data_IF_017153716908
#
_entry.id   IF_017153716908
#
_cell.length_a   1.000
_cell.length_b   1.000
_cell.length_c   1.000
_cell.angle_alpha   90.00
_cell.angle_beta   90.00
_cell.angle_gamma   90.00
#
_symmetry.space_group_name_H-M   'P 1'
#
loop_
_entity.id
_entity.type
_entity.pdbx_description
1 polymer ?
#
# COMPACT_ATOMS: atom_id res chain seq x y z
N UNK A 1 -0.76 -8.87 9.81
CA UNK A 1 -1.83 -8.43 9.31
C UNK A 1 -2.84 -9.26 8.29
N UNK A 2 -3.74 -9.33 8.51
CA UNK A 2 -4.90 -10.69 7.47
C UNK A 2 -4.67 -9.52 5.92
N UNK A 3 -5.16 -10.68 4.70
CA UNK A 3 -5.13 -10.08 3.78
C UNK A 3 -6.27 -9.19 3.31
N UNK A 4 -7.38 -9.20 4.29
CA UNK A 4 -8.38 -7.78 4.41
C UNK A 4 -8.42 -6.51 4.52
N UNK A 5 -7.18 -6.72 5.78
CA UNK A 5 -6.85 -5.34 5.99
C UNK A 5 -5.78 -4.62 5.10
N UNK A 6 -4.99 -5.76 4.81
CA UNK A 6 -4.29 -5.24 3.19
C UNK A 6 -4.82 -4.77 2.38
N UNK A 7 -5.68 -5.33 2.06
CA UNK A 7 -6.56 -4.37 1.10
C UNK A 7 -7.33 -3.37 1.55
N UNK A 8 -7.45 -3.29 2.49
CA UNK A 8 -8.35 -2.24 2.46
C UNK A 8 -6.99 -0.93 2.88
N UNK A 9 -6.36 -1.18 3.31
CA UNK A 9 -4.83 -0.12 3.52
C UNK A 9 -4.35 -0.07 2.03
N UNK A 10 -4.18 -1.05 1.18
CA UNK A 10 -3.88 -0.14 -0.20
C UNK A 10 -4.95 0.90 -1.00
N UNK A 11 -6.71 0.11 -0.92
CA UNK A 11 -7.84 1.07 -1.05
C UNK A 11 -7.74 2.25 -0.05
N UNK A 12 -7.15 2.61 1.19
CA UNK A 12 -6.81 4.02 1.68
C UNK A 12 -6.31 4.49 0.50
N UNK A 13 -4.98 4.02 0.41
CA UNK A 13 -3.72 4.62 -0.46
C UNK A 13 -4.64 5.39 -2.14
N UNK A 14 -4.77 4.49 -2.58
CA UNK A 14 -5.46 5.06 -3.77
C UNK A 14 -6.64 6.09 -3.54
N UNK A 15 -7.26 6.13 -2.86
CA UNK A 15 -8.28 7.54 -2.48
C UNK A 15 -7.72 8.42 -1.91
N UNK A 16 -6.48 8.69 -1.03
CA UNK A 16 -5.94 9.27 -1.24
C UNK A 16 -5.16 10.23 -1.81
N UNK A 17 -4.65 9.06 -3.33
CA UNK A 17 -3.96 9.42 -4.26
C UNK A 17 -4.61 10.21 -5.10
N UNK A 18 -5.90 9.75 -5.45
CA UNK A 18 -7.42 10.24 -5.98
C UNK A 18 -7.79 11.38 -5.87
N UNK A 19 -7.50 11.75 -4.40
CA UNK A 19 -8.38 13.14 -3.44
C UNK A 19 -7.05 14.01 -3.60
N UNK A 20 -5.87 13.78 -3.65
CA UNK A 20 -4.44 14.28 -4.38
C UNK A 20 -4.86 14.76 -5.89
N UNK A 21 -4.91 14.03 -6.71
CA UNK A 21 -5.14 14.41 -7.87
C UNK A 21 -6.00 15.77 -8.35
N UNK A 22 -7.31 15.24 -7.40
CA UNK A 22 -8.69 16.12 -7.93
C UNK A 22 -8.37 17.32 -7.06
N UNK A 23 -7.57 17.87 -6.55
CA UNK A 23 -7.91 18.50 -4.80
C UNK A 23 -6.38 19.85 -5.30
N UNK A 24 -5.23 18.97 -5.59
CA UNK A 24 -4.12 19.18 -5.45
C UNK A 24 -3.35 19.48 -3.87
N UNK A 25 -4.01 19.18 -3.07
CA UNK A 25 -4.22 19.39 -1.46
C UNK A 25 -2.60 18.70 -1.41
N UNK A 26 -1.57 19.07 -0.51
CA UNK A 26 -0.45 18.94 -0.28
C UNK A 26 -0.77 17.61 1.10
N UNK A 27 -1.75 17.62 1.65
CA UNK A 27 -2.03 17.10 3.53
C UNK A 27 -2.54 16.09 2.32
N UNK A 28 -2.98 15.24 1.32
CA UNK A 28 -3.59 14.21 0.71
C UNK A 28 -2.45 13.56 0.13
N UNK A 29 -1.15 14.39 -0.32
CA UNK A 29 -0.15 14.04 -0.76
C UNK A 29 0.56 13.42 0.24
N UNK A 30 1.13 13.78 1.34
CA UNK A 30 1.77 13.06 2.72
C UNK A 30 0.98 12.15 3.44
N UNK A 31 -0.11 12.43 3.76
CA UNK A 31 -1.45 10.74 3.84
C UNK A 31 -1.01 9.67 3.25
N UNK A 32 -0.69 9.79 1.74
CA UNK A 32 -0.71 9.05 1.03
C UNK A 32 0.97 8.31 0.96
N UNK A 33 1.94 9.22 0.73
CA UNK A 33 3.43 8.51 1.10
C UNK A 33 3.10 7.72 2.63
N UNK A 34 2.75 8.28 3.58
CA UNK A 34 2.54 7.68 5.07
C UNK A 34 1.92 6.17 4.83
N UNK A 35 0.61 5.86 3.57
CA UNK A 35 0.30 5.03 3.77
C UNK A 35 1.06 4.25 2.93
N UNK A 36 1.97 4.52 1.63
CA UNK A 36 2.68 4.02 0.79
C UNK A 36 4.25 3.26 1.71
N UNK A 37 4.44 3.80 2.79
CA UNK A 37 5.68 3.26 3.59
C UNK A 37 4.79 2.04 4.29
N UNK A 38 3.39 2.28 4.68
CA UNK A 38 3.00 1.20 5.69
C UNK A 38 2.48 -0.42 4.88
N UNK A 39 2.16 0.37 3.71
CA UNK A 39 1.97 -0.78 2.73
C UNK A 39 3.75 -1.41 2.38
N UNK A 40 4.53 -0.51 2.36
CA UNK A 40 5.78 -1.54 1.64
C UNK A 40 6.34 -2.08 3.08
N UNK A 41 6.27 -1.69 4.31
CA UNK A 41 6.46 -2.38 5.18
C UNK A 41 5.54 -3.73 5.62
N UNK A 42 4.86 -3.82 5.21
CA UNK A 42 3.99 -5.14 5.35
C UNK A 42 4.26 -5.84 4.25
N UNK A 43 4.42 -5.51 3.02
CA UNK A 43 4.96 -6.37 2.13
C UNK A 43 6.14 -6.57 2.17
N UNK A 44 6.87 -5.92 2.43
CA UNK A 44 9.03 -6.75 3.32
C UNK A 44 8.15 -7.74 4.12
N UNK A 45 7.53 -7.37 5.53
CA UNK A 45 7.38 -8.36 6.36
C UNK A 45 6.43 -9.60 5.85
N UNK A 46 5.52 -9.86 5.03
CA UNK A 46 4.66 -11.10 3.99
C UNK A 46 5.71 -11.08 3.72
N UNK A 47 6.95 -10.88 2.91
CA UNK A 47 7.60 -11.57 1.99
C UNK A 47 8.44 -12.50 2.79
N UNK A 48 8.53 -12.18 4.24
CA UNK A 48 9.77 -13.19 5.05
C UNK A 48 8.77 -14.46 5.02
N UNK A 49 7.58 -14.71 4.92
CA UNK A 49 6.78 -15.79 4.72
C UNK A 49 7.61 -16.17 3.20
N UNK A 50 8.50 -17.44 2.31
CA UNK A 50 8.76 -17.53 1.27
C UNK A 50 7.99 -18.28 0.56
N UNK A 51 6.69 -17.13 0.03
CA UNK A 51 5.71 -17.49 -1.00
C UNK A 51 6.65 -17.93 -1.87
N UNK A 52 6.79 -19.45 -2.24
CA UNK A 52 7.14 -19.92 -3.15
C UNK A 52 7.69 -19.09 -4.70
N UNK A 53 9.39 -19.07 -4.71
CA UNK A 53 9.25 -18.97 -6.23
C UNK A 53 8.65 -18.90 -6.97
N UNK A 54 8.05 -17.65 -7.54
CA UNK A 54 7.70 -18.08 -9.07
C UNK A 54 8.90 -18.42 -10.36
N UNK A 55 9.33 -19.64 -9.83
CA UNK A 55 9.41 -20.55 -10.94
C UNK A 55 8.44 -20.41 -12.20
N UNK A 56 8.29 -20.56 -13.23
CA UNK A 56 8.27 -21.47 -14.48
C UNK A 56 8.39 -20.67 -15.76
N UNK A 57 9.05 -20.46 -16.01
CA UNK A 57 9.58 -20.61 -17.62
C UNK A 57 9.80 -19.34 -18.37
#
# INVERSE_FOLDING_TARGET
MEDHEFRALVQKLRDEQKAFFRTRNKTHLDTAKKLEAQVDKELLNGSDKPQNQQSLF
#
